data_IF_710900218646
#
_entry.id   IF_710900218646
#
_cell.length_a   1.000
_cell.length_b   1.000
_cell.length_c   1.000
_cell.angle_alpha   90.00
_cell.angle_beta   90.00
_cell.angle_gamma   90.00
#
_symmetry.space_group_name_H-M   'P 1'
#
loop_
_entity.id
_entity.type
_entity.pdbx_description
1 polymer ?
#
# COMPACT_ATOMS: atom_id res chain seq x y z
N UNK A 1 13.18 -3.39 18.67
CA UNK A 1 11.90 -4.11 19.26
C UNK A 1 11.93 -4.14 20.81
N UNK A 2 13.28 -4.70 20.76
CA UNK A 2 13.21 -4.49 22.90
C UNK A 2 12.88 -3.49 23.94
N UNK A 3 14.06 -2.00 22.71
CA UNK A 3 13.95 -0.82 23.64
C UNK A 3 12.71 -0.69 23.54
N UNK A 4 11.55 -0.66 22.33
CA UNK A 4 10.17 0.08 22.24
C UNK A 4 9.51 -0.60 23.25
N UNK A 5 9.74 -1.90 23.28
CA UNK A 5 8.70 -2.89 23.90
C UNK A 5 8.70 -2.57 25.50
N UNK A 6 10.18 -2.21 25.71
CA UNK A 6 10.18 -2.08 27.13
C UNK A 6 9.72 -0.90 27.92
N UNK A 7 9.50 0.49 27.11
CA UNK A 7 8.97 1.47 27.49
C UNK A 7 7.58 1.98 27.07
N UNK A 8 7.06 1.04 25.90
CA UNK A 8 5.52 0.26 25.84
C UNK A 8 5.32 -0.76 25.47
N UNK A 9 4.58 -1.48 26.51
CA UNK A 9 5.02 -2.65 27.05
C UNK A 9 3.14 -3.34 26.15
N UNK A 10 2.82 -2.32 25.85
CA UNK A 10 1.20 -2.58 24.84
C UNK A 10 1.93 -2.80 23.71
N UNK A 11 2.62 -2.77 22.96
CA UNK A 11 3.15 -2.81 21.75
C UNK A 11 3.59 -4.36 21.46
N UNK A 12 2.78 -5.03 20.46
CA UNK A 12 3.43 -5.99 20.24
C UNK A 12 3.60 -6.16 18.74
N UNK A 13 5.38 -6.83 18.76
CA UNK A 13 5.98 -7.15 17.41
C UNK A 13 5.31 -8.61 17.11
N UNK A 14 5.24 -8.46 16.18
CA UNK A 14 5.67 -9.75 14.71
C UNK A 14 6.69 -9.82 13.95
N UNK A 15 7.30 -10.47 13.87
CA UNK A 15 8.49 -10.52 12.41
C UNK A 15 7.64 -11.60 11.43
N UNK A 16 7.12 -10.58 10.41
CA UNK A 16 7.03 -11.97 9.18
C UNK A 16 8.17 -11.81 8.08
N UNK A 17 8.44 -13.35 7.69
CA UNK A 17 9.28 -13.08 6.76
C UNK A 17 8.32 -13.35 5.27
N UNK A 18 8.20 -11.98 4.13
CA UNK A 18 7.79 -12.71 2.74
C UNK A 18 8.49 -12.56 1.94
N UNK A 19 8.49 -13.30 1.40
CA UNK A 19 9.50 -12.76 -0.45
C UNK A 19 9.00 -11.50 -1.06
N UNK A 20 10.81 -10.44 -1.25
CA UNK A 20 10.54 -9.67 -1.60
C UNK A 20 11.64 -9.38 -2.46
N UNK A 21 11.46 -9.19 -3.72
CA UNK A 21 12.72 -9.78 -4.28
C UNK A 21 14.20 -8.09 -4.15
N UNK A 22 13.75 -7.54 -3.56
CA UNK A 22 14.11 -6.88 -3.20
C UNK A 22 15.08 -6.50 -1.78
N UNK A 23 14.14 -6.90 -0.77
CA UNK A 23 14.21 -6.63 0.91
C UNK A 23 14.64 -8.28 1.25
N UNK A 24 13.57 -9.61 1.22
CA UNK A 24 13.67 -10.71 1.46
C UNK A 24 13.85 -12.25 0.47
N UNK A 25 14.50 -12.72 0.39
CA UNK A 25 14.34 -13.98 -0.23
C UNK A 25 13.33 -15.13 0.24
N UNK A 26 12.46 -14.91 1.34
CA UNK A 26 11.98 -16.13 1.48
C UNK A 26 10.86 -16.32 0.71
N UNK A 27 10.44 -17.89 1.38
CA UNK A 27 9.58 -18.70 0.52
C UNK A 27 8.49 -18.37 0.16
N UNK A 28 7.67 -17.77 1.12
CA UNK A 28 5.95 -17.17 1.43
C UNK A 28 6.28 -15.88 0.81
N UNK A 29 5.39 -15.76 -0.28
CA UNK A 29 4.67 -14.96 -0.80
C UNK A 29 3.54 -14.11 -0.32
N UNK A 30 3.75 -12.38 -0.63
CA UNK A 30 3.01 -11.46 0.06
C UNK A 30 1.48 -12.01 -0.53
N UNK A 31 1.19 -12.45 -1.71
CA UNK A 31 0.07 -12.91 -2.30
C UNK A 31 -0.65 -13.98 -1.93
N UNK A 32 0.03 -15.06 -1.07
CA UNK A 32 -0.49 -16.00 -0.40
C UNK A 32 -0.31 -16.11 1.39
N UNK A 33 0.00 -14.78 1.28
CA UNK A 33 -0.35 -14.46 3.03
C UNK A 33 -1.42 -14.24 3.85
N UNK A 34 -1.56 -15.03 4.87
CA UNK A 34 -3.10 -14.49 5.61
C UNK A 34 -2.42 -14.31 7.16
N UNK A 35 -3.24 -12.82 6.98
CA UNK A 35 -2.31 -12.36 8.94
C UNK A 35 -3.50 -13.28 9.57
N UNK A 36 -2.13 -13.13 10.35
CA UNK A 36 -2.14 -14.46 12.22
C UNK A 36 -3.07 -13.55 13.23
N UNK A 37 -4.38 -12.95 12.34
CA UNK A 37 -5.26 -12.02 13.18
C UNK A 37 -6.74 -13.07 13.07
N UNK A 38 -7.50 -12.80 14.27
CA UNK A 38 -9.00 -13.08 14.28
C UNK A 38 -9.68 -12.44 13.17
N UNK A 39 -11.08 -12.51 12.63
CA UNK A 39 -11.36 -11.75 12.00
C UNK A 39 -12.27 -10.73 13.08
N UNK A 40 -12.44 -9.25 12.36
CA UNK A 40 -13.03 -8.07 12.85
C UNK A 40 -11.93 -7.23 14.01
N UNK A 41 -10.91 -8.26 13.87
CA UNK A 41 -9.59 -7.75 15.26
C UNK A 41 -9.77 -6.34 15.44
N UNK A 42 -9.25 -5.65 14.39
CA UNK A 42 -8.99 -4.09 14.54
C UNK A 42 -9.78 -3.26 13.94
N UNK A 43 -9.70 -2.07 15.07
CA UNK A 43 -10.41 -0.68 14.36
C UNK A 43 -9.78 0.56 13.59
N UNK A 44 -8.33 -0.15 13.68
CA UNK A 44 -7.54 0.81 12.72
C UNK A 44 -6.43 -0.35 11.95
N UNK A 45 -6.13 0.12 10.89
CA UNK A 45 -4.83 -0.30 10.12
C UNK A 45 -3.81 0.43 9.42
N UNK A 46 -2.56 0.70 9.85
CA UNK A 46 -1.91 1.30 9.24
C UNK A 46 -0.65 0.86 8.29
N UNK A 47 -0.30 1.46 7.16
CA UNK A 47 0.60 0.47 6.31
C UNK A 47 1.66 1.80 5.61
N UNK A 48 2.52 2.35 5.99
CA UNK A 48 2.98 3.01 5.16
C UNK A 48 4.12 2.88 4.64
N UNK A 49 4.53 3.08 3.54
CA UNK A 49 5.49 2.89 2.20
C UNK A 49 5.62 1.38 2.44
N UNK A 50 4.44 0.39 2.42
CA UNK A 50 3.82 -1.25 2.28
C UNK A 50 3.89 -1.16 0.98
N UNK A 51 2.77 -0.82 0.23
CA UNK A 51 1.95 -0.87 -0.58
C UNK A 51 2.63 -0.73 -2.33
N UNK A 52 3.74 0.41 -1.75
CA UNK A 52 4.64 0.75 -2.93
C UNK A 52 5.67 0.06 -2.88
N UNK A 53 5.95 -1.03 -2.71
CA UNK A 53 6.92 -2.34 -2.51
C UNK A 53 6.11 -3.62 -2.91
N UNK A 54 5.04 -3.41 -3.55
CA UNK A 54 4.28 -4.67 -3.75
C UNK A 54 3.45 -4.47 -5.07
N UNK A 55 3.37 -6.40 -5.32
CA UNK A 55 2.87 -6.32 -6.96
C UNK A 55 1.53 -6.18 -6.56
N UNK A 56 0.77 -6.22 -7.62
CA UNK A 56 -0.95 -6.23 -7.68
C UNK A 56 -1.78 -6.95 -7.22
N UNK A 57 -1.18 -8.72 -6.97
CA UNK A 57 -1.89 -9.37 -6.81
C UNK A 57 -1.44 -9.51 -5.31
N UNK A 58 -0.10 -9.23 -4.86
CA UNK A 58 0.06 -9.05 -3.37
C UNK A 58 -0.89 -8.02 -2.57
N UNK A 59 -0.82 -7.06 -3.23
CA UNK A 59 -1.73 -5.56 -2.56
C UNK A 59 -2.86 -5.78 -2.46
N UNK A 60 -3.77 -7.09 -4.19
CA UNK A 60 -5.16 -7.33 -3.47
C UNK A 60 -5.56 -8.48 -2.53
N UNK A 61 -4.24 -9.16 -2.35
CA UNK A 61 -4.54 -10.58 -0.84
C UNK A 61 -4.59 -9.24 0.33
N UNK A 62 -3.39 -8.52 0.42
CA UNK A 62 -3.42 -7.91 1.54
C UNK A 62 -4.94 -6.67 1.66
N UNK A 63 -5.61 -6.58 0.71
CA UNK A 63 -6.92 -5.57 0.86
C UNK A 63 -7.83 -6.99 1.22
N UNK A 64 -8.04 -7.81 0.83
CA UNK A 64 -8.77 -9.10 1.38
C UNK A 64 -8.61 -9.54 2.53
N UNK A 65 -7.15 -9.59 2.96
CA UNK A 65 -6.62 -9.99 4.23
C UNK A 65 -6.57 -8.75 5.55
N UNK A 66 -6.87 -7.25 4.78
CA UNK A 66 -7.56 -5.87 5.76
C UNK A 66 -8.75 -6.61 5.95
N UNK A 67 -9.42 -6.29 4.75
CA UNK A 67 -11.09 -6.79 5.32
C UNK A 67 -11.67 -7.56 6.30
N UNK A 68 -10.91 -8.54 5.85
CA UNK A 68 -11.05 -10.35 7.08
C UNK A 68 -10.73 -9.40 8.31
N UNK A 69 -9.17 -8.81 9.32
CA UNK A 69 -9.08 -8.51 10.30
C UNK A 69 -9.69 -6.89 10.88
N UNK A 70 -10.00 -6.17 9.75
CA UNK A 70 -10.90 -4.85 9.81
C UNK A 70 -12.45 -4.67 10.60
N UNK A 71 -12.55 -4.48 11.68
CA UNK A 71 -14.31 -4.52 12.11
C UNK A 71 -14.67 -3.60 11.09
N UNK A 72 -16.30 -4.10 11.04
CA UNK A 72 -17.18 -3.47 10.29
C UNK A 72 -17.08 -1.68 10.98
N UNK A 73 -16.96 -0.77 9.41
CA UNK A 73 -16.62 0.48 9.79
C UNK A 73 -15.03 0.75 10.46
N UNK A 74 -14.06 -0.07 10.46
CA UNK A 74 -13.04 0.02 10.45
C UNK A 74 -12.19 0.97 9.74
N UNK A 75 -11.21 1.70 9.84
CA UNK A 75 -10.52 1.90 8.86
C UNK A 75 -9.43 2.06 8.50
N UNK A 76 -9.21 1.65 7.21
CA UNK A 76 -7.05 1.69 7.08
C UNK A 76 -6.76 2.84 6.52
N UNK A 77 -5.55 3.32 7.00
CA UNK A 77 -4.35 4.94 6.66
C UNK A 77 -3.44 3.63 5.82
N UNK A 78 -3.12 4.20 4.25
CA UNK A 78 -2.03 3.56 3.76
C UNK A 78 -1.35 4.71 2.40
N UNK A 79 0.46 4.78 2.66
CA UNK A 79 0.80 5.16 1.38
C UNK A 79 0.74 4.62 0.41
N UNK A 80 0.74 5.29 -0.86
CA UNK A 80 0.93 4.38 -2.05
C UNK A 80 1.64 5.67 -3.26
N UNK A 81 1.99 5.04 -4.66
CA UNK A 81 2.55 6.35 -5.66
C UNK A 81 1.06 6.15 -6.64
N UNK A 82 -0.11 7.05 -6.39
CA UNK A 82 -0.94 7.38 -7.36
C UNK A 82 -0.80 8.39 -8.76
N UNK A 83 -1.49 8.16 -9.82
CA UNK A 83 -1.41 8.63 -10.53
C UNK A 83 -2.63 8.27 -11.58
N UNK A 84 -3.01 9.68 -12.10
CA UNK A 84 -4.33 9.81 -12.93
C UNK A 84 -4.08 10.00 -14.42
N UNK A 85 -4.92 10.17 -15.25
CA UNK A 85 -4.94 10.32 -17.03
C UNK A 85 -4.50 12.03 -16.83
N UNK A 86 -4.84 13.09 -15.70
CA UNK A 86 -4.26 14.13 -16.08
C UNK A 86 -2.67 14.37 -15.42
N UNK A 87 -2.25 13.75 -14.53
CA UNK A 87 -0.69 13.42 -13.75
C UNK A 87 -0.10 12.12 -14.50
N UNK A 88 -0.64 11.30 -15.25
CA UNK A 88 0.67 10.34 -16.12
C UNK A 88 1.29 11.32 -16.92
N UNK A 89 1.17 11.92 -17.60
CA UNK A 89 2.87 13.43 -18.25
C UNK A 89 4.15 13.48 -17.34
N UNK A 90 3.23 13.44 -15.92
CA UNK A 90 4.49 13.92 -15.04
C UNK A 90 5.34 12.95 -14.21
N UNK A 91 4.67 11.77 -14.31
CA UNK A 91 5.68 10.39 -13.87
C UNK A 91 7.23 10.83 -14.69
N UNK A 92 7.08 10.52 -15.97
CA UNK A 92 8.52 10.26 -16.26
C UNK A 92 9.52 11.97 -15.99
N UNK A 93 9.30 12.36 -15.35
CA UNK A 93 10.27 13.74 -15.01
C UNK A 93 10.38 13.94 -13.67
N UNK A 94 9.90 13.07 -12.91
CA UNK A 94 10.09 13.23 -11.53
C UNK A 94 11.65 12.63 -11.05
N UNK A 95 12.96 13.30 -10.76
CA UNK A 95 14.26 12.77 -10.57
C UNK A 95 14.18 11.69 -9.59
N UNK A 96 14.37 10.31 -9.83
CA UNK A 96 14.81 9.17 -8.56
C UNK A 96 13.95 8.66 -8.88
N UNK A 97 12.66 8.98 -9.21
CA UNK A 97 10.98 7.66 -9.45
C UNK A 97 10.43 7.73 -10.87
N UNK A 98 11.13 7.45 -11.76
CA UNK A 98 10.95 6.82 -13.17
C UNK A 98 10.35 5.80 -12.98
N UNK A 99 9.05 6.06 -13.56
CA UNK A 99 7.54 4.67 -13.34
C UNK A 99 7.20 4.54 -15.23
N UNK A 100 8.84 4.31 -15.85
CA UNK A 100 8.67 4.09 -16.74
C UNK A 100 8.02 2.81 -17.82
N UNK A 101 7.84 1.35 -17.33
CA UNK A 101 7.79 0.05 -17.06
C UNK A 101 6.22 0.11 -17.05
N UNK A 102 5.50 0.53 -18.25
CA UNK A 102 3.66 0.45 -18.47
C UNK A 102 3.08 -0.50 -18.13
N UNK A 103 2.15 -0.95 -17.04
CA UNK A 103 1.45 -1.97 -17.34
C UNK A 103 -0.02 -1.60 -17.53
N UNK A 104 -1.48 -2.39 -17.39
CA UNK A 104 -2.47 -1.98 -17.18
C UNK A 104 -3.18 -1.71 -15.82
N UNK A 105 -3.10 -0.22 -15.98
CA UNK A 105 -3.65 0.33 -14.53
C UNK A 105 -2.68 0.69 -13.49
N UNK A 106 -1.41 -0.02 -13.90
CA UNK A 106 -0.24 0.55 -13.18
C UNK A 106 1.14 0.70 -13.53
N UNK A 107 2.16 1.08 -13.27
CA UNK A 107 3.47 1.51 -13.58
C UNK A 107 4.25 1.03 -12.52
N UNK A 108 5.68 0.12 -13.01
CA UNK A 108 6.80 -0.25 -12.37
C UNK A 108 8.17 0.98 -12.36
N UNK A 109 8.88 1.10 -11.73
CA UNK A 109 10.26 1.70 -11.54
C UNK A 109 10.98 0.76 -12.07
N UNK A 110 11.19 -0.70 -12.31
CA UNK A 110 11.87 -1.48 -12.37
C UNK A 110 11.34 -2.85 -13.32
N UNK A 111 11.40 -3.36 -14.63
CA UNK A 111 11.31 -5.05 -14.75
C UNK A 111 12.00 -5.83 -14.39
N UNK A 112 13.07 -5.61 -13.85
CA UNK A 112 13.83 -6.63 -13.06
C UNK A 112 13.60 -6.44 -11.71
N UNK A 113 13.44 -5.46 -11.06
CA UNK A 113 13.09 -5.46 -9.38
C UNK A 113 12.12 -4.86 -9.08
N UNK A 114 11.09 -6.03 -9.67
CA UNK A 114 9.63 -5.61 -9.20
C UNK A 114 9.00 -4.74 -8.27
N UNK A 115 9.81 -4.76 -7.42
CA UNK A 115 9.21 -4.44 -5.80
C UNK A 115 10.27 -3.59 -5.41
N UNK A 116 11.25 -2.50 -6.69
CA UNK A 116 11.55 -1.56 -6.45
C UNK A 116 10.36 -0.23 -6.55
N UNK A 117 9.53 -0.32 -7.25
CA UNK A 117 8.27 0.54 -6.65
C UNK A 117 7.22 0.77 -7.64
N UNK A 118 5.65 0.69 -7.15
CA UNK A 118 5.01 0.77 -7.80
C UNK A 118 4.02 1.84 -8.12
N UNK A 119 3.75 2.50 -9.50
CA UNK A 119 2.69 3.39 -9.31
C UNK A 119 1.26 2.65 -10.14
N UNK A 120 0.34 3.31 -9.13
CA UNK A 120 -1.09 2.50 -9.33
C UNK A 120 -2.17 3.73 -9.83
N UNK A 121 -3.01 3.34 -10.82
CA UNK A 121 -3.56 4.30 -11.50
C UNK A 121 -5.08 4.25 -10.36
N UNK A 122 -5.52 5.87 -9.95
CA UNK A 122 -6.49 5.59 -9.01
C UNK A 122 -7.56 4.82 -9.32
N UNK A 123 -7.96 4.88 -10.44
CA UNK A 123 -9.17 3.87 -11.00
C UNK A 123 -9.03 2.68 -10.63
N UNK A 124 -8.17 1.99 -11.15
CA UNK A 124 -7.57 0.72 -10.68
C UNK A 124 -7.69 0.11 -8.94
N UNK A 125 -7.09 1.07 -8.44
CA UNK A 125 -7.38 1.10 -6.84
C UNK A 125 -8.84 1.08 -6.48
N UNK A 126 -9.22 2.27 -7.03
CA UNK A 126 -10.82 1.71 -6.36
C UNK A 126 -11.54 0.72 -6.62
N UNK A 127 -10.97 0.21 -7.86
CA UNK A 127 -11.53 -1.30 -8.19
C UNK A 127 -11.06 -2.58 -7.57
N UNK A 128 -9.63 -2.33 -7.09
CA UNK A 128 -9.30 -3.27 -6.24
C UNK A 128 -9.92 -3.33 -4.67
N UNK A 129 -10.27 -2.67 -4.22
CA UNK A 129 -10.86 -2.17 -2.97
C UNK A 129 -12.35 -2.76 -3.18
N UNK A 130 -12.76 -1.76 -3.90
CA UNK A 130 -14.23 -2.38 -4.46
C UNK A 130 -14.72 -3.96 -4.20
N UNK A 131 -13.49 -4.45 -4.93
CA UNK A 131 -13.50 -5.78 -5.41
C UNK A 131 -13.49 -6.78 -3.69
N UNK A 132 -13.41 -5.83 -2.75
CA UNK A 132 -12.82 -6.66 -1.46
C UNK A 132 -13.94 -6.65 -0.47
N UNK A 133 -14.91 -5.53 -1.03
CA UNK A 133 -15.77 -4.94 0.29
C UNK A 133 -15.35 -3.62 0.40
N UNK A 134 -14.52 -3.42 0.37
CA UNK A 134 -13.76 -1.88 0.72
C UNK A 134 -14.31 -0.50 0.59
N UNK A 135 -14.64 -0.05 0.95
CA UNK A 135 -15.32 1.84 0.67
C UNK A 135 -13.80 2.54 0.72
N UNK A 136 -13.45 3.17 -0.57
CA UNK A 136 -12.77 4.66 -0.95
C UNK A 136 -13.88 6.03 0.05
N UNK A 137 -12.99 5.84 0.90
CA UNK A 137 -12.76 7.12 1.80
C UNK A 137 -12.24 8.50 0.96
N UNK A 138 -10.95 8.79 1.26
CA UNK A 138 -10.50 10.08 0.72
C UNK A 138 -8.81 9.86 0.37
N UNK A 139 -8.58 10.26 -0.76
CA UNK A 139 -6.85 10.12 -1.11
C UNK A 139 -6.59 11.59 -0.91
N UNK A 140 -5.61 11.95 -0.31
CA UNK A 140 -4.69 12.83 -0.31
C UNK A 140 -3.69 12.54 -1.03
N UNK A 141 -3.20 14.09 -1.91
CA UNK A 141 -2.19 13.89 -2.89
C UNK A 141 -0.98 13.98 -2.05
N UNK A 142 0.06 13.08 -2.25
CA UNK A 142 1.13 13.55 -1.67
C UNK A 142 2.37 14.11 -2.95
N UNK A 143 3.50 14.91 -2.96
CA UNK A 143 3.97 16.12 -3.73
C UNK A 143 5.17 15.08 -4.39
N UNK A 144 5.11 13.61 -4.48
CA UNK A 144 6.02 12.80 -5.17
C UNK A 144 5.83 12.99 -6.86
N UNK A 145 5.11 13.71 -6.99
CA UNK A 145 4.79 14.23 -8.26
C UNK A 145 5.16 15.53 -9.14
N UNK A 146 6.25 15.95 -8.08
CA UNK A 146 7.20 17.80 -8.33
C UNK A 146 6.20 18.42 -7.89
N UNK A 147 5.57 18.43 -7.32
CA UNK A 147 4.07 19.67 -6.57
C UNK A 147 4.42 19.54 -5.14
N UNK A 148 5.53 20.64 -4.68
CA UNK A 148 6.05 20.56 -3.18
C UNK A 148 5.16 21.57 -2.67
N UNK A 149 4.41 22.24 -3.10
CA UNK A 149 3.55 23.16 -2.61
C UNK A 149 1.84 23.00 -1.78
N UNK A 150 2.14 23.05 -0.69
CA UNK A 150 1.46 23.04 0.40
C UNK A 150 0.87 21.45 0.62
N UNK A 151 1.18 20.13 0.12
CA UNK A 151 1.30 19.01 0.76
C UNK A 151 2.18 18.41 2.03
N UNK A 152 1.53 17.49 2.89
CA UNK A 152 1.83 17.03 4.05
C UNK A 152 2.85 15.88 3.84
N UNK A 153 2.36 14.89 2.44
CA UNK A 153 3.30 13.94 2.91
C UNK A 153 4.11 13.65 1.26
N UNK A 154 5.04 13.14 1.09
CA UNK A 154 5.97 12.91 0.08
C UNK A 154 4.90 11.82 -0.89
N UNK A 155 4.39 10.56 -0.41
CA UNK A 155 3.69 9.57 -0.69
C UNK A 155 1.75 10.04 -0.73
N UNK A 156 1.28 9.41 -1.01
CA UNK A 156 0.02 9.91 -1.63
C UNK A 156 -0.60 9.09 -0.29
N UNK A 157 -1.85 9.45 0.23
CA UNK A 157 -2.41 9.08 1.43
C UNK A 157 -3.65 8.19 0.85
N UNK A 158 -4.26 7.00 1.40
CA UNK A 158 -5.40 6.46 1.13
C UNK A 158 -6.25 5.95 2.08
N UNK A 159 -7.05 6.41 2.54
CA UNK A 159 -8.24 6.20 3.40
C UNK A 159 -9.13 5.38 2.91
N UNK A 160 -9.62 4.39 3.32
CA UNK A 160 -10.59 3.16 3.27
C UNK A 160 -10.72 2.74 4.43
N UNK A 161 -11.86 1.76 4.02
CA UNK A 161 -12.94 1.79 5.58
C UNK A 161 -13.71 -0.06 5.25
N UNK A 162 -14.21 -0.78 5.88
CA UNK A 162 -14.77 -2.34 5.76
C UNK A 162 -16.15 -1.46 5.81
N UNK A 163 -17.27 -2.36 4.63
CA UNK A 163 -18.72 -1.93 5.02
C UNK A 163 -18.84 -2.63 6.70
N UNK A 164 -20.32 -2.01 6.36
CA UNK A 164 -20.70 -2.79 7.56
C UNK A 164 -21.55 -4.04 7.34
#
# INVERSE_FOLDING_TARGET
>A
NSKIKKDYPNFNFRYISLYNDLYNKSKLKASEFTFPYKENYFDKIFSFSVFTHMQIDEIQNYFSEIQKVLRPNGIAFSTFFLYDDDSESLLPSNKGFDFTNKKEGYKLMSDKVKSANIAIHKYKLKKMLESENLTLVKIIDGFWKGEKNKKIEYQDIVIFKKNS
#
